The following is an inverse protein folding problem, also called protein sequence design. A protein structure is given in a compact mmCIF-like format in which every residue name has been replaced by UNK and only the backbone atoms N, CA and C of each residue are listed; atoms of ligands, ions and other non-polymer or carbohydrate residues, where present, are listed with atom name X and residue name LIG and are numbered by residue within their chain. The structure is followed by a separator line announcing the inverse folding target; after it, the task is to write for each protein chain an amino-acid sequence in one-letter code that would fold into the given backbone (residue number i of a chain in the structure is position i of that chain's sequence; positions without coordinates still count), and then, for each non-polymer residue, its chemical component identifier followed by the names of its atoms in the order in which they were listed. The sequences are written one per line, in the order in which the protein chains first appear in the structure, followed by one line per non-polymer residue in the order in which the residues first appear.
data_IF_177770095515
#
_entry.id   IF_177770095515
#
_cell.length_a   1.000
_cell.length_b   1.000
_cell.length_c   1.000
_cell.angle_alpha   90.00
_cell.angle_beta   90.00
_cell.angle_gamma   90.00
#
_symmetry.space_group_name_H-M   'P 1'
#
loop_
_entity.id
_entity.type
_entity.pdbx_description
1 polymer ?
#
# COMPACT_ATOMS: atom_id res chain seq x y z
N UNK A 1 1.23 -5.20 3.80
CA UNK A 1 1.32 -3.84 3.83
C UNK A 1 1.68 -3.31 5.30
N UNK A 2 1.22 -4.02 6.70
CA UNK A 2 1.79 -3.11 8.03
C UNK A 2 3.79 -3.58 7.83
N UNK A 3 4.08 -4.40 7.64
CA UNK A 3 5.40 -5.03 7.49
C UNK A 3 6.40 -4.14 6.18
N UNK A 4 5.64 -3.25 5.22
CA UNK A 4 6.30 -3.08 4.03
C UNK A 4 7.15 -4.34 3.48
N UNK A 5 6.50 -5.43 2.94
CA UNK A 5 7.61 -6.36 2.45
C UNK A 5 8.21 -6.17 1.16
N UNK A 6 9.50 -6.52 0.81
CA UNK A 6 9.62 -6.66 -0.14
C UNK A 6 9.15 -7.94 -1.27
N UNK A 7 9.56 -9.40 -0.91
CA UNK A 7 9.70 -10.55 -1.88
C UNK A 7 10.74 -10.44 -2.69
N UNK A 8 10.69 -11.50 -3.82
CA UNK A 8 11.44 -12.26 -4.50
C UNK A 8 11.48 -11.46 -6.00
N UNK A 9 10.48 -10.53 -6.37
CA UNK A 9 9.86 -10.02 -7.76
C UNK A 9 10.42 -8.39 -7.22
N UNK A 10 10.71 -7.70 -6.22
CA UNK A 10 11.16 -6.68 -5.13
C UNK A 10 11.68 -5.53 -6.52
N UNK A 11 12.67 -6.21 -7.25
CA UNK A 11 13.50 -5.52 -8.32
C UNK A 11 12.86 -4.91 -9.58
N UNK A 12 11.91 -6.12 -9.56
CA UNK A 12 10.86 -5.90 -11.30
C UNK A 12 9.87 -4.99 -10.52
N UNK A 13 8.96 -4.98 -9.48
CA UNK A 13 7.89 -4.23 -9.37
C UNK A 13 8.06 -3.15 -8.13
N UNK A 14 9.20 -3.31 -6.87
CA UNK A 14 9.04 -2.71 -5.81
C UNK A 14 8.74 -3.25 -4.71
N UNK A 15 8.96 -2.19 -3.80
CA UNK A 15 8.17 -2.85 -2.61
C UNK A 15 6.86 -2.80 -2.15
N UNK A 16 6.37 -3.54 -1.05
CA UNK A 16 5.02 -3.09 -1.14
C UNK A 16 4.77 -1.77 -0.63
N UNK A 17 5.31 -0.82 -0.51
CA UNK A 17 4.75 0.45 -0.57
C UNK A 17 4.99 0.88 -1.98
N UNK A 18 5.35 0.92 -3.03
CA UNK A 18 5.33 1.30 -4.51
C UNK A 18 4.28 0.77 -4.87
N UNK A 19 3.30 -0.04 -4.34
CA UNK A 19 2.38 -0.68 -4.76
C UNK A 19 1.15 -0.30 -4.15
N UNK A 20 1.56 0.49 -2.94
CA UNK A 20 -0.13 0.56 -2.73
C UNK A 20 -0.62 1.94 -3.20
N UNK A 21 -1.53 2.05 -3.75
CA UNK A 21 -2.06 3.71 -4.44
C UNK A 21 -3.34 3.88 -2.86
N UNK A 22 -3.90 3.29 -2.24
CA UNK A 22 -4.55 3.59 -1.51
C UNK A 22 -4.95 2.88 -0.50
N UNK A 23 -5.54 3.22 0.84
CA UNK A 23 -5.55 2.69 2.17
C UNK A 23 -6.52 2.81 3.10
N UNK A 24 -7.19 2.39 3.41
CA UNK A 24 -8.59 2.09 4.69
C UNK A 24 -7.98 1.30 5.89
N UNK A 25 -7.93 2.23 7.28
CA UNK A 25 -7.18 1.68 8.35
C UNK A 25 -8.73 2.08 9.40
N UNK A 26 -8.44 1.69 10.05
CA UNK A 26 -8.85 2.09 11.51
C UNK A 26 -8.17 2.45 12.41
N UNK A 27 -8.62 3.67 12.99
CA UNK A 27 -7.54 4.29 13.89
C UNK A 27 -7.47 3.86 15.52
N UNK A 28 -6.81 4.09 16.51
CA UNK A 28 -6.54 3.17 18.15
C UNK A 28 -8.21 3.86 18.46
N UNK A 29 -8.42 5.20 18.06
CA UNK A 29 -10.05 5.61 18.32
C UNK A 29 -11.10 5.02 17.77
N UNK A 30 -10.96 4.09 17.25
CA UNK A 30 -12.21 3.49 16.42
C UNK A 30 -12.68 4.08 15.27
N UNK A 31 -11.66 5.00 14.95
CA UNK A 31 -12.38 5.89 14.09
C UNK A 31 -11.55 5.64 12.30
N UNK A 32 -12.48 5.53 11.34
CA UNK A 32 -12.08 4.84 9.53
C UNK A 32 -11.46 5.60 9.13
N UNK A 33 -10.51 6.11 9.30
CA UNK A 33 -9.84 7.19 8.25
C UNK A 33 -9.55 6.30 6.79
N UNK A 34 -10.51 6.64 5.92
CA UNK A 34 -10.35 6.31 4.30
C UNK A 34 -9.62 7.27 3.66
N UNK A 35 -8.63 6.62 3.21
CA UNK A 35 -7.60 7.46 1.89
C UNK A 35 -8.12 6.32 0.52
N UNK A 36 -8.80 6.05 0.25
CA UNK A 36 -9.00 5.19 -0.99
C UNK A 36 -9.14 6.49 -2.06
N UNK A 37 -8.23 6.03 -3.40
CA UNK A 37 -8.79 6.93 -4.75
C UNK A 37 -8.30 6.42 -5.87
N UNK A 38 -7.54 5.23 -6.21
CA UNK A 38 -6.84 4.50 -7.27
C UNK A 38 -6.10 5.40 -7.61
N UNK A 39 -5.61 6.92 -7.40
CA UNK A 39 -4.84 7.56 -8.23
C UNK A 39 -3.77 7.64 -8.25
N UNK A 40 -2.45 7.24 -9.14
CA UNK A 40 -1.44 6.80 -9.43
C UNK A 40 -0.74 8.20 -8.89
N UNK A 41 -0.94 8.89 -8.63
CA UNK A 41 -0.40 10.24 -8.43
C UNK A 41 -1.87 11.13 -7.64
N UNK A 42 -1.32 11.27 -6.47
CA UNK A 42 -2.40 12.57 -5.92
C UNK A 42 -0.87 13.24 -4.57
N UNK A 43 -1.43 14.42 -4.74
CA UNK A 43 -0.42 15.57 -4.15
C UNK A 43 -1.30 16.34 -3.56
N UNK A 44 -2.52 15.87 -2.58
CA UNK A 44 -3.77 16.74 -1.81
C UNK A 44 -2.89 16.73 -0.35
N UNK A 45 -2.55 17.28 -0.16
CA UNK A 45 -1.72 16.98 1.83
C UNK A 45 -0.60 15.81 1.64
N UNK A 46 -0.83 15.35 2.86
CA UNK A 46 0.18 14.54 3.33
C UNK A 46 -0.03 13.03 2.98
N UNK A 47 1.06 12.49 2.56
CA UNK A 47 0.63 11.16 2.28
C UNK A 47 0.49 10.28 3.69
N UNK A 48 -0.66 9.84 4.27
CA UNK A 48 -0.78 9.08 5.29
C UNK A 48 -0.92 8.03 5.00
N UNK A 49 -0.62 7.00 3.90
CA UNK A 49 -0.79 5.63 3.97
C UNK A 49 0.29 5.67 3.98
N UNK A 50 1.46 6.73 3.71
CA UNK A 50 2.84 6.39 3.83
C UNK A 50 3.30 5.90 5.07
N UNK A 51 2.56 6.33 5.88
CA UNK A 51 2.95 6.73 7.54
C UNK A 51 2.37 5.00 8.02
N UNK A 52 1.29 4.63 7.60
CA UNK A 52 0.68 3.38 7.84
C UNK A 52 1.20 1.95 7.46
N UNK A 53 2.31 2.13 5.97
CA UNK A 53 3.14 1.08 5.61
C UNK A 53 3.87 1.11 6.35
N UNK A 54 4.41 -0.18 6.61
CA UNK A 54 5.78 -0.42 7.55
C UNK A 54 4.93 -0.19 9.37
N UNK A 55 4.60 0.35 9.67
CA UNK A 55 3.99 0.47 10.36
C UNK A 55 3.61 -0.83 11.85
N UNK A 56 3.75 -1.37 11.27
CA UNK A 56 3.38 -3.00 11.85
C UNK A 56 1.91 -3.09 12.78
N UNK A 57 1.17 -1.91 12.16
CA UNK A 57 -0.36 -2.41 13.00
C UNK A 57 -0.20 -1.45 14.35
N UNK A 58 0.51 -0.58 14.69
CA UNK A 58 1.20 0.33 15.51
C UNK A 58 0.50 1.34 15.57
N UNK A 59 0.21 1.65 14.33
CA UNK A 59 -0.81 3.25 13.82
C UNK A 59 -2.26 2.94 14.05
N UNK A 60 -2.43 1.90 14.16
CA UNK A 60 -3.94 1.50 13.54
C UNK A 60 -3.79 -0.22 12.98
N UNK A 61 -5.10 -0.37 12.21
CA UNK A 61 -5.70 -1.54 11.83
C UNK A 61 -6.05 -1.33 10.37
N UNK A 62 -5.43 -1.89 9.42
CA UNK A 62 -5.37 -1.87 7.82
C UNK A 62 -6.75 -2.75 7.44
N UNK A 63 -7.62 -2.10 7.25
CA UNK A 63 -9.00 -2.64 6.54
C UNK A 63 -8.65 -3.23 5.35
N UNK A 64 -8.76 -1.89 4.08
CA UNK A 64 -9.00 -2.23 2.43
C UNK A 64 -7.25 -1.40 2.28
N UNK A 65 -7.16 -1.87 0.57
CA UNK A 65 -6.05 -1.47 -0.15
C UNK A 65 -6.38 -1.72 -1.14
N UNK A 66 -5.87 -0.24 -2.03
CA UNK A 66 -6.03 -0.34 -3.59
C UNK A 66 -4.57 -0.62 -3.88
N UNK A 67 -4.06 -1.31 -4.57
CA UNK A 67 -2.88 -2.09 -5.20
C UNK A 67 -2.97 -1.84 -6.78
N UNK A 68 -1.83 -1.25 -7.21
CA UNK A 68 -0.96 -1.58 -8.56
C UNK A 68 -0.79 -2.58 -9.56
N UNK A 69 -1.57 -2.88 -10.14
CA UNK A 69 -1.33 -4.31 -10.77
C UNK A 69 -0.58 -3.90 -11.82
N UNK A 70 0.47 -4.85 -12.72
CA UNK A 70 1.03 -4.72 -13.66
C UNK A 70 0.37 -6.35 -14.66
N UNK A 71 0.89 -5.61 -15.84
CA UNK A 71 0.00 -7.04 -17.33
C UNK A 71 0.81 -7.93 -16.24
N UNK A 72 0.44 -9.32 -17.04
CA UNK A 72 0.86 -10.56 -17.07
C UNK A 72 2.22 -11.07 -17.59
N UNK A 73 3.37 -10.99 -17.19
CA UNK A 73 4.45 -11.32 -18.41
C UNK A 73 4.18 -12.45 -19.62
N UNK A 74 4.38 -11.83 -20.72
CA UNK A 74 3.73 -12.99 -21.80
C UNK A 74 5.03 -14.25 -22.06
N UNK A 75 6.13 -14.29 -21.39
CA UNK A 75 6.97 -15.36 -21.08
C UNK A 75 7.96 -15.15 -19.68
N UNK A 76 8.36 -16.18 -19.14
CA UNK A 76 8.88 -16.03 -18.19
C UNK A 76 10.27 -16.98 -18.09
N UNK A 77 11.22 -16.79 -18.46
CA UNK A 77 12.56 -17.89 -18.22
C UNK A 77 13.39 -17.79 -17.13
N UNK A 78 13.54 -19.27 -16.06
CA UNK A 78 14.40 -19.17 -15.07
C UNK A 78 15.63 -19.51 -15.46
#
# INVERSE_FOLDING_TARGET
VATNAGGINVLRYGMTRDLVLGLEAVLPDGTLWNGMNGLRKDNRGYSLKQLMIGSEGTLGVVTGVEVRLSPRPTQVET
#
